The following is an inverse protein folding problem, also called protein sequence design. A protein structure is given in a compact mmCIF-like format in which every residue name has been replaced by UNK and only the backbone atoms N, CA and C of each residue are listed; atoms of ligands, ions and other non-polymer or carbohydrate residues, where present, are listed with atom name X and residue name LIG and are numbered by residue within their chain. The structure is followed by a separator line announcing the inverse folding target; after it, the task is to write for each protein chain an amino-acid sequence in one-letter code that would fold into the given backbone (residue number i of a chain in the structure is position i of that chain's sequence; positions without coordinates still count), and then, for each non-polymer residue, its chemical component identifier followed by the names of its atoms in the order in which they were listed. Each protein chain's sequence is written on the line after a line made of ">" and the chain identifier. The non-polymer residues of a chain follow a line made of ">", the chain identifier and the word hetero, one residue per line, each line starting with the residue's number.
data_IF_697306156675
#
_entry.id   IF_697306156675
#
_cell.length_a   1.000
_cell.length_b   1.000
_cell.length_c   1.000
_cell.angle_alpha   90.00
_cell.angle_beta   90.00
_cell.angle_gamma   90.00
#
_symmetry.space_group_name_H-M   'P 1'
#
loop_
_entity.id
_entity.type
_entity.pdbx_description
1 polymer ?
#
# COMPACT_ATOMS: atom_id res chain seq x y z
N UNK A 1 -10.00 5.79 -25.37
CA UNK A 1 -9.98 4.47 -24.40
C UNK A 1 -9.12 4.52 -23.64
N UNK A 2 -7.82 4.78 -23.98
CA UNK A 2 -6.43 4.43 -22.94
C UNK A 2 -6.91 5.45 -21.69
N UNK A 3 -6.99 6.80 -21.70
CA UNK A 3 -6.96 7.70 -21.05
C UNK A 3 -8.07 7.18 -19.73
N UNK A 4 -9.51 6.39 -19.75
CA UNK A 4 -10.34 6.04 -19.07
C UNK A 4 -9.54 4.71 -18.24
N UNK A 5 -9.09 4.19 -18.89
CA UNK A 5 -8.05 3.06 -17.98
C UNK A 5 -7.03 3.47 -17.33
N UNK A 6 -6.32 4.28 -17.57
CA UNK A 6 -5.41 5.47 -16.99
C UNK A 6 -5.49 4.85 -15.37
N UNK A 7 -7.28 6.35 -16.06
CA UNK A 7 -7.84 7.16 -14.66
C UNK A 7 -8.07 6.04 -13.73
N UNK A 8 -8.94 4.83 -13.91
CA UNK A 8 -9.61 3.48 -13.08
C UNK A 8 -7.96 3.25 -12.31
N UNK A 9 -7.20 3.11 -12.81
CA UNK A 9 -5.85 1.87 -12.49
C UNK A 9 -5.41 3.31 -11.54
N UNK A 10 -4.80 5.00 -11.81
CA UNK A 10 -4.69 6.13 -11.07
C UNK A 10 -5.54 6.01 -9.72
N UNK A 11 -6.98 5.66 -9.70
CA UNK A 11 -7.77 5.90 -8.73
C UNK A 11 -7.04 4.80 -7.62
N UNK A 12 -6.88 4.07 -7.80
CA UNK A 12 -6.42 2.68 -6.98
C UNK A 12 -4.92 3.36 -6.49
N UNK A 13 -4.23 3.72 -7.34
CA UNK A 13 -2.67 4.28 -6.73
C UNK A 13 -3.23 4.86 -5.88
N UNK A 14 -3.51 6.23 -6.00
CA UNK A 14 -3.90 7.26 -4.73
C UNK A 14 -4.89 7.20 -3.69
N UNK A 15 -5.68 5.95 -3.79
CA UNK A 15 -6.53 5.69 -2.61
C UNK A 15 -5.86 5.07 -1.42
N UNK A 16 -5.22 4.80 -1.26
CA UNK A 16 -3.90 4.38 -0.14
C UNK A 16 -3.42 5.73 1.01
N UNK A 17 -3.20 6.73 -0.05
CA UNK A 17 -3.05 8.28 0.49
C UNK A 17 -4.10 8.82 1.14
N UNK A 18 -5.17 8.80 0.87
CA UNK A 18 -6.51 9.59 0.91
C UNK A 18 -7.04 9.06 2.56
N UNK A 19 -7.93 10.31 2.73
CA UNK A 19 -9.01 10.37 3.94
C UNK A 19 -9.68 8.99 4.01
N UNK A 20 -10.32 8.65 4.82
CA UNK A 20 -11.09 7.81 5.13
C UNK A 20 -12.67 7.98 3.90
N UNK A 21 -13.10 8.84 4.47
CA UNK A 21 -13.92 9.27 2.82
C UNK A 21 -13.51 9.13 2.13
N UNK A 22 -12.95 10.12 1.70
CA UNK A 22 -12.24 10.08 0.03
C UNK A 22 -12.23 8.56 -0.51
N UNK A 23 -11.47 7.83 0.46
CA UNK A 23 -11.00 6.55 0.08
C UNK A 23 -12.13 5.98 -0.36
N UNK A 24 -13.30 5.62 0.68
CA UNK A 24 -14.28 5.43 0.25
C UNK A 24 -15.25 5.55 -0.87
N UNK A 25 -15.62 6.93 -0.90
CA UNK A 25 -15.89 7.76 -2.24
C UNK A 25 -15.58 6.82 -3.95
N UNK A 26 -13.55 6.76 -3.22
CA UNK A 26 -13.20 6.03 -4.62
C UNK A 26 -13.82 4.77 -4.73
N UNK A 27 -13.48 3.57 -3.73
CA UNK A 27 -13.86 2.60 -3.54
C UNK A 27 -15.42 2.54 -4.12
N UNK A 28 -16.53 3.36 -3.76
CA UNK A 28 -18.07 3.51 -4.34
C UNK A 28 -17.48 3.51 -5.90
N UNK A 29 -17.19 4.46 -6.55
CA UNK A 29 -16.41 4.37 -7.32
C UNK A 29 -16.13 3.47 -8.46
N UNK A 30 -15.22 3.02 -8.09
CA UNK A 30 -14.26 1.34 -8.67
C UNK A 30 -15.68 0.81 -8.67
N UNK A 31 -16.64 0.47 -7.65
CA UNK A 31 -17.82 -0.64 -7.25
C UNK A 31 -18.59 -0.67 -8.72
N UNK A 32 -18.74 0.92 -8.76
CA UNK A 32 -19.65 1.29 -9.99
C UNK A 32 -19.54 0.83 -11.59
N UNK A 33 -17.84 1.01 -11.24
CA UNK A 33 -17.53 0.94 -12.58
C UNK A 33 -16.88 -1.00 -12.61
N UNK A 34 -17.08 -1.34 -11.61
CA UNK A 34 -16.62 -3.22 -11.56
C UNK A 34 -17.81 -3.76 -12.51
N UNK A 35 -19.67 -3.30 -12.40
CA UNK A 35 -20.39 -3.49 -13.18
C UNK A 35 -20.44 -3.35 -14.60
N UNK A 36 -19.51 -2.63 -15.13
CA UNK A 36 -19.58 -2.94 -16.73
C UNK A 36 -18.98 -3.86 -17.36
N UNK A 37 -19.45 -4.58 -18.56
CA UNK A 37 -19.46 -5.50 -19.26
C UNK A 37 -18.02 -5.29 -19.68
N UNK A 38 -17.67 -4.67 -20.27
CA UNK A 38 -16.40 -4.14 -20.99
C UNK A 38 -15.11 -4.88 -19.88
N UNK A 39 -14.55 -5.51 -20.67
CA UNK A 39 -13.44 -6.69 -20.52
C UNK A 39 -12.20 -5.58 -19.72
N UNK A 40 -11.89 -4.87 -20.44
CA UNK A 40 -10.57 -4.07 -19.86
C UNK A 40 -10.97 -3.04 -19.26
N UNK A 41 -12.50 -2.57 -19.02
CA UNK A 41 -12.46 -1.96 -17.33
C UNK A 41 -12.58 -2.68 -16.15
N UNK A 42 -13.22 -3.74 -16.27
CA UNK A 42 -13.14 -4.56 -15.29
C UNK A 42 -11.54 -5.60 -14.76
N UNK A 43 -10.81 -5.25 -15.92
CA UNK A 43 -9.51 -5.82 -15.77
C UNK A 43 -8.79 -4.37 -14.82
N UNK A 44 -8.90 -3.32 -15.67
CA UNK A 44 -8.38 -1.83 -14.68
C UNK A 44 -8.89 -1.97 -13.21
N UNK A 45 -10.28 -2.19 -13.08
CA UNK A 45 -10.75 -2.30 -11.66
C UNK A 45 -10.36 -3.29 -10.89
N UNK A 46 -9.93 -4.56 -11.15
CA UNK A 46 -9.35 -5.41 -10.56
C UNK A 46 -8.04 -4.88 -10.22
N UNK A 47 -7.11 -4.11 -11.04
CA UNK A 47 -5.71 -3.66 -10.88
C UNK A 47 -6.00 -2.57 -9.63
N UNK A 48 -7.06 -1.74 -9.81
CA UNK A 48 -7.51 -0.21 -9.05
C UNK A 48 -7.55 -0.99 -7.41
N UNK A 49 -8.63 -2.05 -7.68
CA UNK A 49 -8.70 -2.72 -6.01
C UNK A 49 -7.73 -3.41 -5.43
N UNK A 50 -7.35 -3.97 -5.84
CA UNK A 50 -5.32 -4.81 -5.77
C UNK A 50 -4.05 -3.77 -5.07
N UNK A 51 -4.32 -2.34 -5.74
CA UNK A 51 -4.00 -1.76 -4.91
C UNK A 51 -4.60 -0.98 -3.43
N UNK A 52 -5.28 -1.06 -3.06
CA UNK A 52 -6.58 -0.45 -1.93
C UNK A 52 -6.18 -1.72 -1.14
N UNK A 53 -5.06 -1.66 -0.16
CA UNK A 53 -4.99 -2.47 0.95
C UNK A 53 -5.72 -2.95 2.42
N UNK A 54 -7.18 -2.85 1.28
CA UNK A 54 -8.87 -2.96 2.73
C UNK A 54 -9.83 -4.00 2.63
N UNK A 55 -9.96 -4.36 3.31
CA UNK A 55 -11.06 -5.71 3.59
C UNK A 55 -12.59 -4.61 2.46
N UNK A 56 -12.81 -3.66 2.67
CA UNK A 56 -14.00 -3.23 1.76
C UNK A 56 -13.63 -3.60 0.24
N UNK A 57 -11.93 -3.74 -0.05
CA UNK A 57 -11.73 -3.63 -1.68
C UNK A 57 -12.03 -5.28 -2.33
N UNK A 58 -11.73 -5.95 -0.71
CA UNK A 58 -11.92 -7.71 -1.36
C UNK A 58 -13.29 -7.59 -1.49
N UNK A 59 -14.05 -7.32 -0.40
CA UNK A 59 -15.56 -7.79 -1.02
C UNK A 59 -16.18 -7.18 -2.10
N UNK A 60 -15.72 -6.13 -2.79
CA UNK A 60 -15.97 -5.39 -4.22
C UNK A 60 -15.40 -6.96 -5.82
N UNK A 61 -14.28 -7.22 -5.12
CA UNK A 61 -13.40 -7.86 -5.40
C UNK A 61 -14.24 -9.24 -5.94
N UNK A 62 -14.92 -9.71 -4.84
CA UNK A 62 -15.43 -10.76 -4.62
C UNK A 62 -16.95 -10.79 -5.06
N UNK A 63 -17.43 -9.94 -5.32
CA UNK A 63 -19.01 -9.71 -5.86
C UNK A 63 -18.86 -9.62 -7.79
N UNK A 64 -16.98 -8.97 -7.87
CA UNK A 64 -16.89 -8.81 -9.54
C UNK A 64 -17.03 -10.09 -9.88
N UNK A 65 -16.19 -11.17 -8.77
CA UNK A 65 -15.64 -12.70 -9.18
C UNK A 65 -17.39 -13.39 -9.54
N UNK A 66 -18.13 -13.31 -8.92
CA UNK A 66 -19.39 -13.81 -8.65
C UNK A 66 -19.92 -13.49 -9.86
N UNK A 67 -20.02 -12.22 -10.57
CA UNK A 67 -21.23 -11.41 -11.05
C UNK A 67 -20.92 -11.79 -12.47
N UNK A 68 -19.11 -11.75 -12.63
CA UNK A 68 -19.06 -11.61 -14.14
C UNK A 68 -18.49 -12.93 -15.06
N UNK A 69 -19.35 -12.70 -15.71
CA UNK A 69 -19.20 -13.91 -16.89
C UNK A 69 -17.81 -14.37 -17.88
N UNK A 70 -17.16 -13.57 -17.73
CA UNK A 70 -15.48 -13.56 -17.82
C UNK A 70 -14.68 -14.37 -17.08
N UNK A 71 -14.27 -15.67 -17.07
CA UNK A 71 -13.89 -16.73 -16.37
C UNK A 71 -12.39 -16.08 -16.21
N UNK A 72 -11.67 -14.89 -17.26
CA UNK A 72 -10.52 -14.59 -16.81
C UNK A 72 -10.28 -13.28 -15.60
N UNK A 73 -11.60 -12.39 -16.08
CA UNK A 73 -11.89 -11.81 -14.90
C UNK A 73 -12.21 -12.21 -13.51
N UNK A 74 -12.58 -12.92 -13.66
CA UNK A 74 -13.15 -13.96 -12.58
C UNK A 74 -11.78 -14.43 -11.57
N UNK A 75 -10.96 -15.33 -12.59
CA UNK A 75 -9.84 -15.51 -12.17
C UNK A 75 -8.54 -14.61 -11.70
N UNK A 76 -8.43 -13.47 -12.43
CA UNK A 76 -7.89 -12.30 -11.49
C UNK A 76 -8.59 -11.53 -10.77
N UNK A 77 -9.87 -11.67 -10.31
CA UNK A 77 -10.56 -11.29 -8.73
C UNK A 77 -9.79 -11.76 -8.11
N UNK A 78 -9.92 -13.14 -8.03
CA UNK A 78 -10.03 -14.17 -6.96
C UNK A 78 -8.55 -14.13 -6.51
N UNK A 79 -7.68 -14.24 -7.45
CA UNK A 79 -5.82 -14.21 -7.48
C UNK A 79 -5.98 -12.81 -6.83
N UNK A 80 -6.15 -11.77 -6.94
CA UNK A 80 -6.49 -10.57 -5.86
C UNK A 80 -6.93 -10.25 -4.72
N UNK A 81 -7.99 -11.25 -4.72
CA UNK A 81 -8.46 -10.93 -3.09
C UNK A 81 -7.37 -11.44 -2.26
N UNK A 82 -6.66 -12.14 -2.60
CA UNK A 82 -5.84 -13.69 -1.72
C UNK A 82 -4.89 -11.91 -1.46
N UNK A 83 -4.71 -11.25 -2.64
CA UNK A 83 -3.23 -10.54 -1.94
C UNK A 83 -3.29 -9.25 -1.09
N UNK A 84 -5.17 -8.76 -1.35
CA UNK A 84 -5.17 -7.41 -0.71
C UNK A 84 -5.81 -8.40 0.61
N UNK A 85 -6.07 -9.41 0.84
CA UNK A 85 -6.39 -9.84 2.50
C UNK A 85 -5.16 -10.06 3.17
N UNK A 86 -4.19 -10.78 1.80
CA UNK A 86 -2.77 -10.13 2.96
C UNK A 86 -2.09 -8.99 3.03
N UNK A 87 -2.25 -8.03 2.36
CA UNK A 87 -2.16 -6.84 2.52
C UNK A 87 -2.80 -6.12 3.83
N UNK A 88 -4.04 -6.31 3.91
CA UNK A 88 -4.73 -5.81 4.94
C UNK A 88 -4.50 -6.12 6.26
N UNK A 89 -4.39 -7.44 6.57
CA UNK A 89 -4.09 -7.79 7.52
C UNK A 89 -3.27 -7.07 9.02
N UNK A 90 -3.54 -7.09 9.81
CA UNK A 90 -3.04 -5.69 10.56
C UNK A 90 -1.75 -6.35 11.24
N UNK A 91 -1.31 -7.64 11.38
CA UNK A 91 -0.24 -8.13 11.65
C UNK A 91 1.01 -7.92 10.55
N UNK A 92 0.99 -7.69 9.33
CA UNK A 92 1.81 -7.38 8.39
C UNK A 92 2.13 -5.98 8.53
N UNK A 93 1.17 -4.93 9.00
CA UNK A 93 1.40 -3.79 9.49
C UNK A 93 2.30 -3.25 10.66
N UNK A 94 1.57 -3.96 11.20
CA UNK A 94 2.17 -3.55 13.09
C UNK A 94 3.40 -4.38 13.03
N UNK A 95 3.85 -5.60 12.16
CA UNK A 95 5.43 -6.16 11.84
C UNK A 95 6.02 -5.40 11.62
N UNK A 96 6.00 -4.94 9.89
CA UNK A 96 6.72 -3.49 9.39
C UNK A 96 6.80 -2.48 10.53
N UNK A 97 5.44 -1.91 10.77
CA UNK A 97 6.10 -0.57 12.04
C UNK A 97 7.20 -1.37 13.20
N UNK A 98 6.71 -2.25 14.24
CA UNK A 98 7.64 -2.87 14.19
C UNK A 98 9.31 -2.98 14.08
N UNK A 99 9.54 -3.53 12.67
CA UNK A 99 11.18 -3.40 12.17
C UNK A 99 11.56 -1.88 11.71
N UNK A 100 10.63 -0.90 11.12
CA UNK A 100 11.00 -0.11 11.04
C UNK A 100 11.49 0.96 12.08
N UNK A 101 10.55 0.38 13.29
CA UNK A 101 11.01 1.39 14.98
C UNK A 101 12.38 0.91 15.44
N UNK A 102 12.56 -0.62 15.15
CA UNK A 102 13.87 -1.78 15.94
C UNK A 102 15.28 -1.14 14.91
N UNK A 103 14.64 -0.72 13.25
CA UNK A 103 15.81 -0.10 12.69
C UNK A 103 15.99 1.33 13.33
N UNK A 104 15.47 2.36 13.77
CA UNK A 104 15.32 3.54 13.59
C UNK A 104 16.03 3.96 15.27
N UNK A 105 16.11 2.62 16.03
CA UNK A 105 16.99 2.62 17.37
C UNK A 105 17.91 2.20 17.06
N UNK A 106 18.42 1.52 16.26
CA UNK A 106 19.77 0.66 16.31
C UNK A 106 20.38 2.41 15.29
N UNK A 107 19.75 3.20 14.64
CA UNK A 107 20.73 3.77 14.01
C UNK A 107 20.48 5.15 14.66
N UNK A 108 19.10 5.43 15.80
CA UNK A 108 19.96 5.85 16.87
C UNK A 108 20.99 5.83 17.76
N UNK A 109 21.23 4.68 18.10
CA UNK A 109 22.56 4.19 19.23
C UNK A 109 23.83 4.19 18.37
N UNK A 110 23.53 4.00 17.18
CA UNK A 110 25.04 3.67 16.14
C UNK A 110 25.25 5.56 16.36
N UNK A 111 24.25 6.46 16.28
CA UNK A 111 24.52 7.92 15.63
C UNK A 111 25.13 8.72 16.93
N UNK A 112 24.46 8.31 18.48
CA UNK A 112 24.78 8.47 19.64
C UNK A 112 26.30 8.04 19.92
N UNK A 113 27.14 7.00 19.23
CA UNK A 113 28.46 6.41 19.88
C UNK A 113 29.36 7.13 18.64
N UNK A 114 28.74 7.26 17.51
CA UNK A 114 29.67 8.10 16.50
C UNK A 114 29.73 9.44 17.23
N UNK A 115 28.82 10.16 18.21
CA UNK A 115 28.43 11.64 18.34
C UNK A 115 29.89 11.60 19.70
N UNK A 116 29.75 10.62 20.63
CA UNK A 116 30.25 10.02 21.97
C UNK A 116 31.87 10.53 21.35
N UNK A 117 31.89 9.54 19.88
CA UNK A 117 33.52 9.61 19.83
C UNK A 117 34.25 10.63 19.14
N UNK A 118 33.04 11.23 18.13
CA UNK A 118 34.00 12.61 18.22
C UNK A 118 33.74 13.41 19.03
N UNK A 119 33.01 13.61 20.07
CA UNK A 119 33.44 14.57 21.45
C UNK A 119 34.95 14.22 22.05
N UNK A 120 35.21 12.86 22.17
CA UNK A 120 36.22 12.20 22.66
C UNK A 120 37.63 12.60 21.85
N UNK A 121 37.37 12.79 20.48
CA UNK A 121 38.44 13.26 19.36
C UNK A 121 38.47 14.47 19.55
N UNK A 122 37.43 15.06 19.73
CA UNK A 122 37.62 16.71 20.14
C UNK A 122 38.18 17.42 21.45
N UNK A 123 37.99 16.33 22.25
CA UNK A 123 38.85 16.84 23.81
C UNK A 123 40.65 16.10 24.00
N UNK A 124 40.41 15.34 23.30
CA UNK A 124 41.85 15.29 23.56
C UNK A 124 42.97 15.56 22.11
N UNK A 125 41.76 16.40 21.09
CA UNK A 125 42.81 17.39 20.17
C UNK A 125 43.31 18.93 20.85
N UNK A 126 42.55 19.04 22.06
CA UNK A 126 42.75 20.64 22.72
C UNK A 126 43.61 20.00 23.81
N UNK A 127 44.09 18.96 24.28
CA UNK A 127 45.12 17.94 25.59
C UNK A 127 46.26 18.29 25.03
N UNK A 128 46.73 17.92 23.42
CA UNK A 128 47.47 17.70 22.81
C UNK A 128 48.35 19.17 22.56
N UNK A 129 47.17 20.04 22.47
CA UNK A 129 47.68 21.77 21.80
C UNK A 129 48.05 22.94 23.13
N UNK A 130 48.10 22.39 24.51
CA UNK A 130 48.37 22.98 25.63
C UNK A 130 50.09 22.73 26.03
#
# INVERSE_FOLDING_TARGET
>A
MALRLVAIRGLGAIASGQTSHNRDRILNRLEALANETFFLTQVAVVTALGKVETMKAAAILQRLADQTPDGRVRRRAEETIETVRKAASPDKTIKKLRSELDQLKKDNQELRSRLEALEVQAQNGKSKKS
#
